data_IF_523609272564
#
_entry.id   IF_523609272564
#
_cell.length_a   1.000
_cell.length_b   1.000
_cell.length_c   1.000
_cell.angle_alpha   90.00
_cell.angle_beta   90.00
_cell.angle_gamma   90.00
#
_symmetry.space_group_name_H-M   'P 1'
#
loop_
_entity.id
_entity.type
_entity.pdbx_description
1 polymer ?
#
# COMPACT_ATOMS: atom_id res chain seq x y z
N UNK A 1 -7.54 43.04 31.81
CA UNK A 1 -7.07 41.09 31.36
C UNK A 1 -5.97 41.20 29.73
N UNK A 2 -5.00 41.13 30.15
CA UNK A 2 -4.26 40.93 28.72
C UNK A 2 -4.48 40.49 27.92
N UNK A 3 -4.09 40.66 26.75
CA UNK A 3 -4.75 39.78 25.60
C UNK A 3 -3.72 38.30 25.33
N UNK A 4 -4.41 38.04 25.13
CA UNK A 4 -4.19 36.09 24.43
C UNK A 4 -3.17 36.83 23.94
N UNK A 5 -1.86 36.42 24.27
CA UNK A 5 -0.41 36.92 23.93
C UNK A 5 -0.50 36.11 22.62
N UNK A 6 0.62 37.03 21.90
CA UNK A 6 1.25 36.30 20.53
C UNK A 6 2.04 35.19 20.90
N UNK A 7 2.61 34.91 22.06
CA UNK A 7 3.30 33.70 22.26
C UNK A 7 1.86 32.63 22.65
N UNK A 8 0.70 32.66 23.37
CA UNK A 8 -0.23 31.85 23.57
C UNK A 8 -0.54 31.38 21.94
N UNK A 9 -0.91 32.14 20.59
CA UNK A 9 -1.64 32.33 19.57
C UNK A 9 -0.23 30.96 18.85
N UNK A 10 0.72 31.24 19.05
CA UNK A 10 2.25 30.98 18.07
C UNK A 10 2.73 29.12 18.91
N UNK A 11 2.41 29.64 20.50
CA UNK A 11 2.36 28.11 21.15
C UNK A 11 1.17 26.69 20.31
N UNK A 12 0.06 27.14 20.42
CA UNK A 12 -1.03 26.58 19.75
C UNK A 12 -0.98 26.19 18.25
N UNK A 13 -0.21 27.13 17.54
CA UNK A 13 0.13 26.74 15.96
C UNK A 13 1.37 25.43 15.88
N UNK A 14 2.58 25.63 16.88
CA UNK A 14 3.60 24.55 16.89
C UNK A 14 2.78 23.40 17.44
N UNK A 15 1.88 23.50 18.02
CA UNK A 15 1.19 22.14 18.76
C UNK A 15 0.36 21.69 17.78
N UNK A 16 0.08 22.28 16.90
CA UNK A 16 -1.07 21.91 16.11
C UNK A 16 -0.34 21.22 14.85
N UNK A 17 0.73 22.06 14.47
CA UNK A 17 1.91 21.56 13.33
C UNK A 17 2.72 20.27 13.68
N UNK A 18 2.94 20.17 15.31
CA UNK A 18 3.39 18.77 15.79
C UNK A 18 2.21 18.03 15.37
N UNK A 19 1.22 18.07 15.99
CA UNK A 19 0.33 17.02 15.71
C UNK A 19 0.02 17.03 14.58
N UNK A 20 -0.32 17.51 13.32
CA UNK A 20 -0.20 17.16 12.35
C UNK A 20 0.91 16.30 11.30
N UNK A 21 1.96 16.46 11.96
CA UNK A 21 3.24 15.78 11.59
C UNK A 21 3.41 14.55 12.13
N UNK A 22 3.14 14.42 13.50
CA UNK A 22 2.93 12.62 14.66
C UNK A 22 1.62 12.30 13.27
N UNK A 23 0.58 12.89 12.68
CA UNK A 23 -0.40 11.92 12.23
C UNK A 23 -0.35 12.09 10.64
N UNK A 24 0.42 12.52 10.15
CA UNK A 24 0.72 11.88 8.71
C UNK A 24 1.08 10.89 8.32
N UNK A 25 2.33 10.05 8.55
CA UNK A 25 2.07 8.39 8.68
C UNK A 25 1.24 7.90 8.69
N UNK A 26 0.33 8.06 9.68
CA UNK A 26 -1.23 6.86 9.71
C UNK A 26 -2.09 7.35 8.73
N UNK A 27 -2.10 8.87 8.45
CA UNK A 27 -3.06 9.48 7.22
C UNK A 27 -2.84 8.42 5.48
N UNK A 28 -1.30 8.68 5.68
CA UNK A 28 -0.94 8.76 4.21
C UNK A 28 -1.06 6.93 4.30
N UNK A 29 -0.61 6.08 5.21
CA UNK A 29 -0.81 4.48 5.27
C UNK A 29 -2.36 3.91 4.66
N UNK A 30 -3.32 5.14 5.58
CA UNK A 30 -4.76 5.22 4.91
C UNK A 30 -4.96 5.55 3.73
N UNK A 31 -4.58 6.61 3.05
CA UNK A 31 -4.11 6.54 1.90
C UNK A 31 -3.91 5.64 0.69
N UNK A 32 -2.78 5.28 1.15
CA UNK A 32 -2.80 3.95 0.37
C UNK A 32 -3.22 2.51 0.20
N UNK A 33 -3.81 2.78 1.20
CA UNK A 33 -4.56 1.32 1.21
C UNK A 33 -5.99 1.24 0.65
N UNK A 34 -6.56 2.68 0.46
CA UNK A 34 -7.24 3.04 -0.15
C UNK A 34 -7.27 3.00 -1.82
N UNK A 35 -6.26 3.56 -2.19
CA UNK A 35 -5.47 3.30 -3.70
C UNK A 35 -5.39 2.18 -3.98
N UNK A 36 -4.93 1.00 -3.33
CA UNK A 36 -4.60 -0.46 -3.80
C UNK A 36 -6.05 -0.97 -3.66
N UNK A 37 -6.69 -0.83 -2.70
CA UNK A 37 -8.08 -1.72 -2.52
C UNK A 37 -8.90 -1.45 -4.20
N UNK A 38 -8.46 0.06 -4.25
CA UNK A 38 -9.35 0.68 -5.69
C UNK A 38 -8.73 -0.36 -6.38
N UNK A 39 -7.57 -0.41 -6.91
CA UNK A 39 -6.77 -0.99 -7.94
C UNK A 39 -7.33 -2.42 -8.20
N UNK A 40 -7.51 -2.81 -6.88
CA UNK A 40 -7.40 -4.62 -6.93
C UNK A 40 -8.98 -4.54 -7.05
N UNK A 41 -9.89 -3.78 -6.81
CA UNK A 41 -11.43 -3.62 -6.95
C UNK A 41 -11.44 -3.82 -8.42
N UNK A 42 -10.68 -2.81 -9.11
CA UNK A 42 -10.74 -2.41 -10.61
C UNK A 42 -10.16 -3.58 -11.84
N UNK A 43 -9.43 -4.29 -11.00
CA UNK A 43 -8.80 -5.52 -11.51
C UNK A 43 -9.75 -6.58 -11.87
N UNK A 44 -10.51 -7.12 -10.16
CA UNK A 44 -11.34 -7.83 -10.16
C UNK A 44 -12.75 -7.60 -11.30
N UNK A 45 -12.65 -6.63 -11.28
CA UNK A 45 -14.28 -6.08 -12.17
C UNK A 45 -13.69 -6.29 -13.85
N UNK A 46 -12.84 -5.85 -13.87
CA UNK A 46 -11.91 -6.38 -15.43
C UNK A 46 -11.80 -7.39 -15.98
N UNK A 47 -11.16 -8.24 -15.03
CA UNK A 47 -11.48 -10.10 -15.02
C UNK A 47 -12.41 -10.51 -15.07
N UNK A 48 -13.40 -10.50 -14.25
CA UNK A 48 -14.50 -10.98 -13.88
C UNK A 48 -15.49 -10.90 -15.50
N UNK A 49 -15.05 -9.64 -15.76
CA UNK A 49 -15.74 -8.89 -16.98
C UNK A 49 -15.24 -9.77 -18.79
N UNK A 50 -14.42 -10.12 -18.47
CA UNK A 50 -13.83 -10.87 -19.44
C UNK A 50 -14.96 -12.41 -19.53
N UNK A 51 -14.76 -12.75 -21.15
CA UNK A 51 -15.33 -14.46 -20.94
C UNK A 51 -14.59 -14.65 -20.71
N UNK A 52 -14.64 -16.20 -20.41
CA UNK A 52 -13.88 -17.19 -19.87
C UNK A 52 -13.06 -17.89 -21.11
N UNK A 53 -13.59 -17.51 -22.53
CA UNK A 53 -13.02 -18.13 -23.63
C UNK A 53 -11.16 -17.36 -23.44
N UNK A 54 -11.44 -15.69 -23.59
CA UNK A 54 -10.24 -14.54 -23.06
C UNK A 54 -9.58 -14.98 -21.59
N UNK A 55 -10.09 -15.23 -20.75
CA UNK A 55 -9.50 -15.66 -19.83
C UNK A 55 -8.40 -16.89 -19.42
N UNK A 56 -9.34 -18.09 -20.37
CA UNK A 56 -8.30 -19.16 -20.68
C UNK A 56 -7.10 -19.21 -21.93
N UNK A 57 -7.25 -18.18 -22.71
CA UNK A 57 -6.46 -17.29 -23.41
C UNK A 57 -5.32 -16.60 -22.90
N UNK A 58 -5.52 -15.83 -21.88
CA UNK A 58 -4.28 -15.04 -21.23
C UNK A 58 -3.59 -16.32 -19.96
N UNK A 59 -4.27 -17.24 -19.57
CA UNK A 59 -4.03 -18.60 -18.43
C UNK A 59 -3.00 -19.54 -19.81
N UNK A 60 -3.79 -19.73 -20.96
CA UNK A 60 -2.36 -20.47 -22.09
C UNK A 60 -1.13 -19.49 -22.81
N UNK A 61 -1.47 -18.35 -22.81
CA UNK A 61 -0.58 -17.44 -23.12
C UNK A 61 0.34 -17.19 -21.99
N UNK A 62 0.69 -17.59 -20.65
CA UNK A 62 0.98 -17.02 -19.69
C UNK A 62 1.93 -18.70 -19.73
N UNK A 63 1.18 -19.78 -19.52
CA UNK A 63 1.83 -21.11 -20.09
C UNK A 63 2.36 -21.42 -21.00
N UNK A 64 2.38 -20.76 -22.28
CA UNK A 64 3.23 -20.98 -23.07
C UNK A 64 4.40 -20.40 -22.81
N UNK A 65 4.54 -19.10 -22.21
CA UNK A 65 5.73 -18.12 -21.90
C UNK A 65 6.65 -18.77 -20.96
N UNK A 66 5.71 -19.38 -19.88
CA UNK A 66 6.65 -19.94 -18.77
C UNK A 66 7.66 -21.29 -19.68
N UNK A 67 6.76 -22.14 -20.17
CA UNK A 67 7.44 -23.27 -21.05
C UNK A 67 8.56 -22.86 -21.98
N UNK A 68 8.33 -21.58 -22.82
CA UNK A 68 9.56 -20.80 -23.32
C UNK A 68 10.95 -20.46 -22.60
N UNK A 69 10.69 -19.76 -21.58
CA UNK A 69 11.55 -19.28 -20.25
C UNK A 69 12.55 -20.79 -19.93
N UNK A 70 11.37 -21.69 -19.41
CA UNK A 70 12.11 -22.97 -18.95
C UNK A 70 13.24 -23.54 -19.98
N UNK A 71 12.72 -23.39 -21.14
CA UNK A 71 13.76 -23.94 -22.38
C UNK A 71 15.02 -22.80 -22.54
N UNK A 72 14.95 -22.11 -21.44
CA UNK A 72 15.96 -20.68 -22.22
C UNK A 72 16.10 -19.99 -22.93
N UNK A 73 14.64 -20.07 -23.69
CA UNK A 73 14.55 -18.88 -24.78
C UNK A 73 14.37 -17.85 -23.59
N UNK A 74 15.22 -16.35 -23.92
CA UNK A 74 15.22 -15.64 -23.89
C UNK A 74 13.99 -14.42 -24.62
N UNK A 75 13.30 -13.78 -23.51
CA UNK A 75 12.57 -12.64 -24.33
C UNK A 75 13.21 -12.35 -25.33
N UNK A 76 12.78 -12.58 -26.70
CA UNK A 76 13.56 -12.37 -27.98
C UNK A 76 13.60 -11.02 -28.38
N UNK A 77 14.85 -10.44 -28.09
CA UNK A 77 15.10 -9.91 -29.28
C UNK A 77 15.61 -8.57 -29.15
N UNK A 78 15.25 -7.85 -28.35
CA UNK A 78 15.91 -6.07 -28.30
C UNK A 78 15.95 -5.32 -26.58
N UNK A 79 16.30 -6.65 -25.63
CA UNK A 79 16.64 -6.07 -24.43
C UNK A 79 15.07 -4.89 -23.61
N UNK A 80 14.15 -4.88 -24.31
CA UNK A 80 13.21 -3.94 -23.88
C UNK A 80 11.83 -4.68 -22.82
N UNK A 81 11.97 -5.86 -22.99
CA UNK A 81 10.99 -6.69 -21.89
C UNK A 81 9.04 -6.83 -22.94
N UNK A 82 9.18 -6.43 -23.75
CA UNK A 82 7.93 -6.44 -24.77
C UNK A 82 6.62 -7.31 -24.79
N UNK A 83 7.51 -8.57 -24.72
CA UNK A 83 6.82 -9.78 -24.67
C UNK A 83 6.53 -10.14 -23.09
N UNK A 84 7.21 -9.93 -22.09
CA UNK A 84 7.04 -10.05 -20.68
C UNK A 84 5.58 -9.05 -20.43
N UNK A 85 5.81 -7.75 -20.88
CA UNK A 85 4.77 -6.98 -20.53
C UNK A 85 3.62 -6.79 -21.37
N UNK A 86 3.53 -7.88 -22.34
CA UNK A 86 1.91 -8.54 -22.95
C UNK A 86 1.30 -9.57 -22.17
N UNK A 87 2.23 -10.09 -21.27
CA UNK A 87 1.47 -10.75 -20.43
C UNK A 87 0.63 -11.07 -19.22
N UNK A 88 -0.37 -11.73 -19.25
CA UNK A 88 -1.32 -11.12 -18.41
C UNK A 88 -1.59 -9.70 -17.96
N UNK A 89 -1.87 -9.38 -19.19
CA UNK A 89 -2.23 -7.57 -18.74
C UNK A 89 -3.50 -7.79 -19.45
N UNK A 90 -4.87 -7.58 -18.51
CA UNK A 90 -5.95 -7.56 -18.58
C UNK A 90 -5.88 -5.97 -19.55
N UNK A 91 -7.61 -5.45 -20.48
CA UNK A 91 -7.37 -4.10 -21.15
C UNK A 91 -7.24 -2.86 -19.89
N UNK A 92 -6.51 -1.83 -19.98
CA UNK A 92 -6.88 -1.03 -19.18
C UNK A 92 -5.82 -1.02 -17.87
N UNK A 93 -5.31 -2.14 -17.86
CA UNK A 93 -3.89 -2.28 -16.19
C UNK A 93 -2.75 -2.78 -16.77
N UNK A 94 -2.04 -2.45 -15.59
CA UNK A 94 -0.68 -3.26 -15.72
C UNK A 94 -0.84 -4.46 -14.53
N UNK A 95 -1.73 -4.63 -13.98
CA UNK A 95 -1.87 -5.53 -12.69
C UNK A 95 -1.95 -7.16 -13.16
N UNK A 96 -1.22 -7.82 -12.84
CA UNK A 96 -1.01 -9.36 -13.73
C UNK A 96 -2.06 -10.00 -12.33
N UNK A 97 -2.07 -9.87 -11.29
CA UNK A 97 -2.38 -10.78 -10.12
C UNK A 97 -2.96 -9.92 -8.98
N UNK A 98 -3.75 -10.50 -8.18
CA UNK A 98 -3.89 -10.12 -6.91
C UNK A 98 -3.43 -11.03 -5.75
N UNK A 99 -2.71 -10.98 -4.92
CA UNK A 99 -1.84 -11.42 -3.95
C UNK A 99 -3.09 -10.74 -2.56
N UNK A 100 -2.89 -12.38 -1.82
CA UNK A 100 -4.07 -12.33 -0.57
C UNK A 100 -2.87 -13.48 0.54
N UNK A 101 -2.48 -12.55 1.51
CA UNK A 101 -1.69 -13.63 3.19
C UNK A 101 -2.53 -13.25 4.00
N UNK A 102 -3.73 -13.87 3.88
CA UNK A 102 -4.60 -13.64 5.27
C UNK A 102 -4.16 -13.47 6.51
N UNK A 103 -3.04 -14.72 7.15
CA UNK A 103 -2.51 -14.54 8.10
C UNK A 103 -2.16 -13.26 8.11
N UNK A 104 -2.08 -12.12 7.57
CA UNK A 104 -1.23 -10.63 7.35
C UNK A 104 -2.35 -9.66 7.47
N UNK A 105 -3.67 -10.05 7.12
CA UNK A 105 -4.77 -9.14 6.94
C UNK A 105 -4.19 -8.16 5.62
N UNK A 106 -3.79 -8.67 4.62
CA UNK A 106 -2.87 -8.23 3.39
C UNK A 106 -3.41 -8.68 1.78
N UNK A 107 -3.69 -7.58 1.32
CA UNK A 107 -3.88 -7.87 -0.06
C UNK A 107 -3.46 -6.68 -1.06
N UNK A 108 -2.64 -6.84 -2.05
CA UNK A 108 -1.77 -5.98 -2.62
C UNK A 108 -1.95 -6.72 -4.63
N UNK A 109 -2.25 -5.79 -4.96
CA UNK A 109 -2.03 -5.77 -7.00
C UNK A 109 -0.68 -6.28 -7.18
N UNK A 110 -0.46 -7.28 -7.83
CA UNK A 110 1.44 -7.62 -8.29
C UNK A 110 1.04 -7.35 -9.61
N UNK A 111 2.12 -6.20 -10.13
CA UNK A 111 2.32 -5.53 -11.36
C UNK A 111 3.35 -6.48 -11.90
N UNK A 112 3.79 -6.14 -12.76
CA UNK A 112 4.77 -6.04 -13.73
C UNK A 112 5.98 -5.39 -13.03
N UNK A 113 6.86 -6.06 -13.13
CA UNK A 113 8.56 -5.58 -12.93
C UNK A 113 8.82 -4.26 -14.11
N UNK A 114 8.45 -2.51 -13.41
CA UNK A 114 8.67 -1.14 -14.67
C UNK A 114 8.78 -0.32 -13.51
N UNK A 115 10.48 -0.46 -12.85
CA UNK A 115 10.91 0.61 -12.91
C UNK A 115 11.12 1.23 -11.08
N UNK A 116 10.96 2.26 -11.09
CA UNK A 116 11.41 3.18 -9.28
C UNK A 116 9.94 3.31 -8.69
N UNK A 117 8.61 3.46 -9.53
CA UNK A 117 7.41 3.96 -9.69
C UNK A 117 6.25 2.37 -8.85
N UNK A 118 6.75 1.57 -8.84
CA UNK A 118 6.01 0.08 -9.07
C UNK A 118 5.87 -0.10 -7.74
N UNK A 119 7.29 -0.19 -7.00
CA UNK A 119 6.90 -0.85 -5.52
C UNK A 119 6.27 0.05 -4.88
N UNK A 120 5.45 1.24 -4.54
CA UNK A 120 5.18 2.34 -3.70
C UNK A 120 3.48 1.58 -4.32
N UNK A 121 3.26 1.09 -5.19
CA UNK A 121 1.56 0.67 -5.61
C UNK A 121 1.10 -0.76 -5.39
N UNK A 122 2.56 -1.66 -4.82
CA UNK A 122 1.42 -2.92 -5.05
C UNK A 122 3.16 -3.93 -4.73
N UNK A 123 2.81 -5.45 -4.86
CA UNK A 123 3.85 -6.39 -5.53
C UNK A 123 4.33 -5.88 -6.80
N UNK A 124 5.34 -6.73 -7.08
CA UNK A 124 5.86 -6.59 -8.71
C UNK A 124 6.50 -8.30 -8.95
N UNK A 125 6.06 -8.61 -9.91
CA UNK A 125 6.90 -9.40 -10.19
C UNK A 125 7.76 -9.42 -11.35
N UNK A 126 9.03 -10.39 -10.55
CA UNK A 126 10.44 -10.48 -10.53
C UNK A 126 10.60 -11.07 -12.21
N UNK A 127 10.93 -10.13 -13.13
CA UNK A 127 11.17 -10.52 -14.34
C UNK A 127 12.57 -11.71 -14.39
N UNK A 128 11.59 -12.65 -15.37
CA UNK A 128 13.01 -13.51 -15.64
C UNK A 128 12.39 -14.71 -14.75
N UNK A 129 11.56 -14.81 -13.72
CA UNK A 129 10.95 -15.84 -13.14
C UNK A 129 10.02 -16.53 -14.08
N UNK A 130 9.24 -17.36 -14.06
CA UNK A 130 8.19 -17.85 -14.30
C UNK A 130 6.80 -17.12 -13.98
N UNK A 131 6.01 -16.60 -14.63
CA UNK A 131 4.71 -16.00 -14.67
C UNK A 131 3.77 -16.71 -13.40
N UNK A 132 3.29 -15.87 -12.82
CA UNK A 132 2.28 -16.57 -11.73
C UNK A 132 0.95 -16.75 -12.19
N UNK A 133 1.13 -18.10 -12.78
CA UNK A 133 -0.57 -18.83 -13.41
C UNK A 133 -0.15 -20.42 -13.07
N UNK A 134 1.21 -20.99 -12.57
CA UNK A 134 1.64 -22.05 -11.36
C UNK A 134 1.87 -22.84 -12.73
N UNK A 135 1.66 -23.85 -12.75
CA UNK A 135 2.41 -25.31 -13.32
C UNK A 135 3.59 -26.02 -12.73
N UNK A 136 3.54 -27.31 -13.38
CA UNK A 136 4.75 -28.20 -12.48
C UNK A 136 6.36 -27.58 -13.46
N UNK A 137 7.05 -27.40 -12.64
CA UNK A 137 8.42 -27.34 -12.77
C UNK A 137 8.69 -25.53 -13.15
N UNK A 138 7.80 -24.58 -12.50
CA UNK A 138 7.42 -23.07 -12.40
C UNK A 138 7.82 -22.85 -11.06
N UNK A 139 8.26 -21.90 -10.72
CA UNK A 139 8.87 -20.96 -9.67
C UNK A 139 8.66 -19.36 -9.89
N UNK A 140 7.61 -19.04 -9.54
CA UNK A 140 7.30 -17.00 -9.46
C UNK A 140 8.45 -16.30 -8.66
N UNK A 141 8.24 -15.45 -8.58
CA UNK A 141 8.74 -14.85 -7.31
C UNK A 141 8.32 -13.48 -7.69
N UNK A 142 7.61 -12.73 -6.33
CA UNK A 142 7.09 -11.84 -6.09
C UNK A 142 7.86 -10.84 -5.25
N UNK A 143 8.05 -9.53 -5.34
CA UNK A 143 8.74 -8.97 -4.83
C UNK A 143 8.26 -7.55 -4.22
N UNK A 144 8.28 -6.74 -2.93
CA UNK A 144 7.83 -5.52 -2.31
C UNK A 144 8.73 -5.52 -1.34
N UNK A 145 8.27 -3.70 -1.11
CA UNK A 145 9.36 -2.90 -0.25
C UNK A 145 8.64 -3.54 1.17
N UNK A 146 9.86 -3.22 2.43
CA UNK A 146 9.94 -3.54 3.61
C UNK A 146 10.09 -2.11 4.29
N UNK A 147 9.31 -1.56 5.35
CA UNK A 147 9.20 -0.29 6.04
C UNK A 147 9.24 1.02 5.15
N UNK A 148 8.03 1.09 4.15
CA UNK A 148 7.96 2.35 3.57
C UNK A 148 6.95 3.49 4.61
N UNK A 149 7.15 4.14 4.78
CA UNK A 149 6.56 5.53 5.14
C UNK A 149 5.02 5.31 5.16
N UNK A 150 4.75 5.53 3.86
CA UNK A 150 3.44 5.52 3.22
C UNK A 150 2.69 3.88 3.11
N UNK A 151 3.28 2.82 2.79
CA UNK A 151 2.42 1.58 2.65
C UNK A 151 2.71 0.09 3.54
N UNK A 152 1.97 -0.15 3.90
CA UNK A 152 2.81 -1.70 4.65
C UNK A 152 3.23 -2.72 3.84
N UNK A 153 3.02 -3.01 2.50
CA UNK A 153 3.62 -3.77 1.61
C UNK A 153 4.08 -5.16 2.55
N UNK A 154 5.23 -5.41 1.91
CA UNK A 154 5.85 -6.67 3.02
C UNK A 154 6.84 -6.68 4.55
N UNK A 155 6.37 -5.07 4.71
CA UNK A 155 6.82 -4.87 6.23
C UNK A 155 7.00 -5.81 7.04
N UNK A 156 5.62 -6.76 7.19
CA UNK A 156 5.43 -7.32 8.47
C UNK A 156 5.21 -9.38 7.55
N UNK A 157 5.99 -9.40 6.13
CA UNK A 157 6.60 -10.79 5.86
C UNK A 157 7.34 -11.97 6.87
N UNK A 158 8.10 -11.17 7.68
CA UNK A 158 8.59 -12.15 8.75
C UNK A 158 7.77 -12.10 9.91
N UNK A 159 6.67 -11.82 9.85
CA UNK A 159 5.40 -12.73 10.60
C UNK A 159 5.09 -13.94 10.19
N UNK A 160 5.14 -14.22 9.33
CA UNK A 160 4.36 -15.60 8.33
C UNK A 160 5.47 -16.29 8.85
N UNK A 161 4.58 -17.54 9.01
CA UNK A 161 5.39 -18.71 9.53
C UNK A 161 4.88 -20.41 8.49
N UNK A 162 5.57 -21.07 8.63
CA UNK A 162 5.06 -22.60 7.49
C UNK A 162 4.26 -23.05 8.12
N UNK A 163 3.23 -23.60 6.80
CA UNK A 163 2.15 -24.02 7.06
C UNK A 163 1.03 -22.71 6.65
N UNK A 164 1.34 -21.40 7.14
CA UNK A 164 0.81 -20.67 6.12
C UNK A 164 0.03 -20.22 5.00
N UNK A 165 -0.68 -19.65 4.54
CA UNK A 165 -1.65 -19.78 3.04
C UNK A 165 -1.22 -18.80 2.73
N UNK A 166 -1.18 -18.86 1.21
CA UNK A 166 -1.24 -17.20 0.61
C UNK A 166 -2.14 -17.19 -0.41
N UNK A 167 -2.47 -16.62 -1.27
CA UNK A 167 -3.20 -16.78 -2.52
C UNK A 167 -3.12 -16.04 -3.75
N UNK A 168 -2.70 -16.34 -5.32
CA UNK A 168 -2.59 -15.80 -6.35
C UNK A 168 -4.29 -15.46 -7.12
N UNK A 169 -4.39 -14.29 -7.50
CA UNK A 169 -6.02 -14.31 -8.14
C UNK A 169 -5.19 -13.80 -9.13
N UNK A 170 -5.55 -15.06 -10.36
CA UNK A 170 -4.74 -14.42 -11.30
C UNK A 170 -5.65 -14.66 -12.74
N UNK A 171 -6.33 -14.03 -13.78
CA UNK A 171 -6.92 -14.29 -14.75
C UNK A 171 -8.27 -14.97 -14.24
N UNK A 172 -8.91 -15.17 -13.97
CA UNK A 172 -9.94 -15.90 -13.10
C UNK A 172 -10.15 -16.90 -12.65
N UNK A 173 -8.93 -16.92 -12.22
CA UNK A 173 -8.36 -18.46 -11.60
C UNK A 173 -7.71 -17.96 -10.15
N UNK A 174 -7.83 -18.63 -8.69
CA UNK A 174 -7.58 -18.71 -7.54
C UNK A 174 -6.40 -19.85 -7.74
N UNK A 175 -5.21 -19.54 -6.99
CA UNK A 175 -4.27 -20.47 -6.91
C UNK A 175 -4.04 -20.40 -5.74
N UNK A 176 -3.69 -21.61 -4.79
CA UNK A 176 -3.46 -21.47 -3.33
C UNK A 176 -2.20 -22.31 -2.44
N UNK A 177 -1.21 -21.46 -2.09
CA UNK A 177 0.11 -21.67 -1.73
C UNK A 177 0.14 -21.50 -0.15
N UNK A 178 1.01 -23.15 0.19
CA UNK A 178 1.14 -23.16 1.63
C UNK A 178 2.75 -23.35 1.78
N UNK A 179 3.31 -22.05 2.90
CA UNK A 179 4.49 -21.56 3.29
C UNK A 179 5.39 -22.85 3.36
N UNK A 180 6.45 -23.01 2.83
CA UNK A 180 7.20 -24.29 3.50
C UNK A 180 8.48 -24.07 3.55
N UNK A 181 9.10 -23.14 3.21
CA UNK A 181 10.16 -22.52 3.58
C UNK A 181 10.08 -20.84 3.99
N UNK A 182 11.23 -20.39 4.82
CA UNK A 182 11.25 -19.36 5.41
C UNK A 182 13.24 -18.72 5.62
N UNK A 183 13.66 -18.07 4.23
CA UNK A 183 15.17 -17.72 4.45
C UNK A 183 15.50 -16.74 3.89
N UNK A 184 16.84 -16.38 5.00
CA UNK A 184 17.47 -15.02 4.86
C UNK A 184 18.41 -15.27 4.10
N UNK A 185 18.74 -14.52 2.94
CA UNK A 185 20.18 -14.82 2.17
C UNK A 185 20.67 -13.52 1.82
N UNK A 186 22.02 -13.35 1.39
CA UNK A 186 22.81 -12.63 0.29
C UNK A 186 21.60 -11.73 -0.51
N UNK A 187 21.89 -10.49 -0.75
CA UNK A 187 20.95 -9.76 -1.97
C UNK A 187 21.22 -10.43 -3.27
N UNK A 188 22.25 -10.95 -3.43
CA UNK A 188 22.97 -11.66 -5.10
C UNK A 188 23.22 -13.10 -4.55
N UNK A 189 22.36 -13.31 -3.80
CA UNK A 189 21.97 -15.10 -3.75
C UNK A 189 20.24 -15.52 -4.26
N UNK A 190 20.54 -15.75 -5.19
CA UNK A 190 19.51 -16.25 -6.09
C UNK A 190 19.01 -17.90 -6.11
N UNK A 191 20.08 -18.80 -5.03
CA UNK A 191 19.80 -20.02 -5.35
C UNK A 191 18.76 -20.87 -4.85
N UNK A 192 18.04 -19.94 -4.30
CA UNK A 192 16.36 -20.19 -3.79
C UNK A 192 15.44 -20.19 -4.72
N UNK A 193 15.70 -18.96 -5.53
CA UNK A 193 14.66 -18.60 -6.57
C UNK A 193 14.56 -19.66 -7.65
N UNK A 194 15.25 -20.42 -7.86
CA UNK A 194 15.31 -20.86 -9.18
C UNK A 194 14.60 -22.31 -9.59
N UNK A 195 13.72 -22.53 -10.16
CA UNK A 195 12.69 -23.58 -10.86
C UNK A 195 13.14 -24.88 -9.98
N UNK A 196 12.07 -26.07 -9.60
CA UNK A 196 12.58 -27.17 -9.05
C UNK A 196 11.55 -27.81 -9.73
N UNK A 197 12.25 -29.17 -10.84
CA UNK A 197 11.33 -30.36 -11.42
C UNK A 197 10.02 -30.36 -10.88
N UNK A 198 9.05 -30.56 -11.32
CA UNK A 198 7.93 -31.06 -10.73
C UNK A 198 6.94 -30.69 -9.94
N UNK A 199 7.85 -29.14 -9.54
CA UNK A 199 7.18 -28.64 -8.24
C UNK A 199 6.38 -27.48 -8.90
N UNK A 200 5.42 -26.63 -8.30
CA UNK A 200 4.81 -25.47 -8.50
C UNK A 200 4.82 -24.24 -7.08
N UNK A 201 5.72 -23.37 -7.48
CA UNK A 201 6.45 -22.59 -6.28
C UNK A 201 6.21 -21.20 -6.43
N UNK A 202 6.19 -20.49 -5.66
CA UNK A 202 6.15 -19.00 -5.43
C UNK A 202 6.93 -18.61 -4.06
N UNK A 203 7.89 -17.51 -4.54
CA UNK A 203 8.45 -16.98 -3.11
C UNK A 203 8.52 -15.67 -3.32
N UNK A 204 7.73 -15.30 -2.21
CA UNK A 204 7.62 -13.68 -1.57
C UNK A 204 8.88 -13.29 -1.18
N UNK A 205 9.72 -12.02 -1.71
CA UNK A 205 10.85 -11.58 -1.34
C UNK A 205 10.66 -9.94 -1.00
N UNK A 206 11.51 -10.19 0.15
CA UNK A 206 11.32 -8.47 0.40
C UNK A 206 12.50 -8.10 1.76
N UNK A 207 13.24 -6.96 1.65
CA UNK A 207 14.41 -6.49 2.22
C UNK A 207 14.53 -6.73 3.87
N UNK A 208 15.55 -7.31 4.18
CA UNK A 208 15.77 -7.63 5.73
C UNK A 208 16.84 -7.19 6.77
N UNK A 209 16.66 -6.93 7.68
CA UNK A 209 15.77 -6.43 8.48
C UNK A 209 15.43 -5.32 8.25
N UNK A 210 14.07 -4.89 8.51
CA UNK A 210 13.42 -3.75 8.26
C UNK A 210 14.03 -2.28 8.41
N UNK A 211 14.26 -1.57 7.77
CA UNK A 211 14.87 0.15 7.67
C UNK A 211 16.69 -0.03 7.64
N UNK A 212 17.11 -0.95 7.41
CA UNK A 212 18.50 -1.50 7.43
C UNK A 212 18.81 -2.29 5.71
N UNK A 213 17.86 -3.38 5.23
CA UNK A 213 18.07 -3.78 3.78
C UNK A 213 19.30 -4.46 3.18
N UNK A 214 19.97 -4.72 4.64
CA UNK A 214 21.23 -5.91 4.33
C UNK A 214 20.94 -7.05 3.80
N UNK A 215 19.90 -7.58 3.59
CA UNK A 215 19.66 -8.80 3.49
C UNK A 215 18.28 -9.27 2.79
N UNK A 216 18.04 -10.07 2.47
CA UNK A 216 16.44 -10.48 1.90
C UNK A 216 15.80 -11.83 2.28
N UNK A 217 14.74 -11.40 2.58
CA UNK A 217 13.83 -12.30 3.44
C UNK A 217 13.22 -13.22 2.17
N UNK A 218 13.18 -14.11 2.04
CA UNK A 218 12.56 -15.38 0.92
C UNK A 218 11.02 -15.72 2.31
N UNK A 219 10.21 -16.26 1.40
CA UNK A 219 8.92 -16.83 2.39
C UNK A 219 8.50 -17.53 0.88
N UNK A 220 8.73 -19.18 0.80
CA UNK A 220 8.49 -19.68 -0.35
C UNK A 220 7.05 -20.33 0.37
N UNK A 221 6.03 -20.60 -0.75
CA UNK A 221 4.83 -21.46 -1.17
C UNK A 221 5.16 -22.31 -1.94
N UNK A 222 4.53 -24.23 -1.96
CA UNK A 222 4.35 -24.93 -2.80
C UNK A 222 2.56 -24.69 -2.92
N UNK A 223 2.62 -25.04 -4.08
CA UNK A 223 0.83 -24.91 -4.85
C UNK A 223 0.02 -26.04 -4.16
N UNK A 224 -0.73 -25.73 -3.18
CA UNK A 224 -2.25 -26.49 -2.74
C UNK A 224 -3.13 -26.87 -3.95
N UNK A 225 -3.47 -27.69 -4.00
CA UNK A 225 -4.83 -27.81 -5.32
C UNK A 225 -6.20 -27.89 -4.59
N UNK A 226 -5.96 -27.84 -2.85
CA UNK A 226 -7.15 -28.22 -2.20
C UNK A 226 -8.35 -27.16 -2.39
N UNK A 227 -8.10 -26.33 -2.69
CA UNK A 227 -8.83 -25.00 -2.65
C UNK A 227 -8.80 -23.83 -3.74
N UNK A 228 -8.06 -24.95 -4.71
CA UNK A 228 -8.14 -23.60 -5.97
C UNK A 228 -9.69 -24.19 -6.68
N UNK A 229 -10.27 -22.72 -7.14
CA UNK A 229 -11.50 -22.74 -7.75
C UNK A 229 -11.71 -21.38 -8.54
N UNK A 230 -12.76 -21.54 -9.07
CA UNK A 230 -13.15 -20.46 -10.04
C UNK A 230 -13.38 -19.10 -8.68
N UNK A 231 -13.11 -17.52 -9.41
CA UNK A 231 -13.09 -17.09 -8.13
C UNK A 231 -14.36 -16.63 -7.20
N UNK A 232 -13.88 -17.18 -5.81
CA UNK A 232 -15.03 -16.48 -4.74
C UNK A 232 -14.51 -14.81 -4.37
N UNK A 233 -15.08 -13.78 -5.17
CA UNK A 233 -14.70 -12.57 -5.00
C UNK A 233 -14.74 -11.62 -3.38
N UNK A 234 -15.74 -12.44 -2.51
CA UNK A 234 -15.69 -12.35 -0.99
C UNK A 234 -14.01 -12.05 -0.57
N UNK A 235 -12.96 -12.31 -1.13
CA UNK A 235 -12.02 -12.57 -0.05
C UNK A 235 -11.12 -11.52 0.20
N UNK A 236 -11.02 -10.68 -1.13
CA UNK A 236 -10.03 -9.52 -1.28
C UNK A 236 -10.41 -8.51 -0.50
N UNK A 237 -11.87 -7.99 -0.93
CA UNK A 237 -12.52 -6.65 0.02
C UNK A 237 -12.33 -7.50 1.49
N UNK A 238 -12.69 -8.11 2.34
CA UNK A 238 -12.40 -8.47 4.46
C UNK A 238 -10.81 -8.44 4.30
N UNK A 239 -9.93 -9.25 3.56
CA UNK A 239 -8.35 -8.97 3.64
C UNK A 239 -7.74 -7.96 3.97
N UNK A 240 -8.56 -6.49 3.21
CA UNK A 240 -7.93 -4.70 3.14
C UNK A 240 -8.52 -4.03 4.05
N UNK A 241 -9.26 -4.59 4.94
CA UNK A 241 -10.21 -3.73 6.58
C UNK A 241 -9.53 -3.86 7.48
N UNK A 242 -8.53 -2.58 7.29
CA UNK A 242 -8.07 -2.37 8.26
C UNK A 242 -9.08 -0.95 8.84
N UNK A 243 -8.92 -0.87 10.13
CA UNK A 243 -9.35 -0.09 10.43
C UNK A 243 -9.01 1.30 10.01
N UNK A 244 -9.52 2.29 9.07
CA UNK A 244 -8.38 3.30 8.38
C UNK A 244 -8.96 4.02 9.26
N UNK A 245 -7.29 4.99 9.22
CA UNK A 245 -7.94 6.31 9.95
C UNK A 245 -8.17 6.10 11.32
N UNK A 246 -7.77 5.80 12.26
CA UNK A 246 -8.35 5.60 13.91
C UNK A 246 -9.12 6.76 14.00
N UNK A 247 -10.03 6.59 14.12
CA UNK A 247 -11.25 8.23 14.06
C UNK A 247 -11.08 8.92 15.48
N UNK A 248 -10.30 8.51 16.42
CA UNK A 248 -9.80 9.42 17.28
C UNK A 248 -8.78 10.29 17.01
N UNK A 249 -7.74 10.18 16.05
CA UNK A 249 -6.60 11.34 15.34
C UNK A 249 -7.32 12.23 14.32
N UNK A 250 -9.06 11.88 13.59
CA UNK A 250 -9.84 13.28 13.71
C UNK A 250 -10.12 13.74 14.75
N UNK A 251 -10.66 12.99 15.55
CA UNK A 251 -11.42 14.29 16.96
C UNK A 251 -10.41 14.57 17.67
N UNK A 252 -9.16 14.32 17.76
CA UNK A 252 -7.76 14.97 18.25
C UNK A 252 -7.45 16.66 17.75
N UNK A 253 -7.49 16.16 16.50
CA UNK A 253 -7.29 17.50 15.43
C UNK A 253 -8.48 18.69 15.21
N UNK A 254 -9.65 18.16 15.50
CA UNK A 254 -10.64 18.74 15.52
C UNK A 254 -11.06 19.24 16.83
N UNK A 255 -10.56 18.64 17.99
CA UNK A 255 -10.44 19.02 19.24
C UNK A 255 -9.18 20.27 19.91
N UNK A 256 -7.95 20.17 18.69
CA UNK A 256 -7.39 21.38 18.98
C UNK A 256 -7.37 22.48 18.67
N UNK A 257 -8.16 22.04 17.51
CA UNK A 257 -8.79 23.29 16.10
C UNK A 257 -9.82 23.77 17.13
N UNK A 258 -10.59 23.58 17.65
CA UNK A 258 -11.60 23.57 17.96
C UNK A 258 -11.36 24.43 19.42
N UNK A 259 -10.93 23.88 20.13
CA UNK A 259 -9.92 24.44 21.37
C UNK A 259 -8.86 25.67 21.03
N UNK A 260 -8.54 25.94 19.84
CA UNK A 260 -8.01 27.44 19.25
C UNK A 260 -9.25 28.59 19.09
N UNK A 261 -10.31 27.86 18.07
CA UNK A 261 -10.85 28.55 17.68
C UNK A 261 -11.75 29.44 18.62
N UNK A 262 -12.66 28.88 19.66
CA UNK A 262 -12.96 28.82 21.08
C UNK A 262 -12.41 30.39 21.29
N UNK A 263 -10.87 29.90 22.15
CA UNK A 263 -10.07 30.76 22.55
C UNK A 263 -9.83 31.67 21.64
N UNK A 264 -10.01 32.10 20.70
CA UNK A 264 -10.07 33.28 19.62
C UNK A 264 -11.34 33.87 19.82
N UNK A 265 -12.53 33.27 19.67
CA UNK A 265 -13.77 33.32 19.83
C UNK A 265 -14.28 34.37 21.36
N UNK A 266 -13.95 33.89 22.28
CA UNK A 266 -13.53 34.82 24.02
C UNK A 266 -12.65 35.79 23.78
N UNK A 267 -11.80 35.57 23.61
CA UNK A 267 -10.95 36.53 23.06
C UNK A 267 -11.38 37.75 22.63
N UNK A 268 -12.36 38.12 21.47
CA UNK A 268 -12.75 38.97 20.82
C UNK A 268 -13.97 39.29 21.28
N UNK A 269 -14.47 38.25 21.87
CA UNK A 269 -15.92 39.18 22.99
C UNK A 269 -15.26 39.77 24.16
N UNK A 270 -14.20 39.51 24.89
CA UNK A 270 -13.65 39.91 25.90
C UNK A 270 -13.29 41.38 25.23
N UNK A 271 -12.76 41.70 24.07
CA UNK A 271 -12.05 42.74 23.86
C UNK A 271 -13.34 43.73 22.65
N UNK A 272 -14.86 43.32 22.80
CA UNK A 272 -15.58 44.14 22.39
C UNK A 272 -16.24 44.53 23.99
N UNK A 273 -16.61 43.61 24.65
CA UNK A 273 -16.83 44.14 25.78
C UNK A 273 -16.37 45.43 26.81
N UNK A 274 -14.79 45.36 26.47
CA UNK A 274 -13.81 46.09 26.96
C UNK A 274 -13.81 47.74 26.58
N UNK A 275 -14.08 47.39 24.82
CA UNK A 275 -14.50 49.08 24.57
C UNK A 275 -15.59 49.21 24.38
N UNK A 276 -17.05 48.76 24.90
CA UNK A 276 -18.17 49.28 25.61
C UNK A 276 -18.05 49.38 26.57
N UNK A 277 -17.09 49.34 27.74
CA UNK A 277 -17.09 49.85 28.99
C UNK A 277 -16.01 51.05 28.75
N UNK A 278 -15.12 51.21 28.45
CA UNK A 278 -14.25 52.26 27.96
C UNK A 278 -14.34 53.75 27.77
N UNK A 279 -16.18 53.93 27.25
CA UNK A 279 -16.61 55.13 27.01
C UNK A 279 -16.31 56.24 25.82
N UNK A 280 -16.98 56.81 25.20
CA UNK A 280 -16.56 57.48 24.29
C UNK A 280 -15.25 58.79 24.85
N UNK A 281 -14.34 59.14 24.14
CA UNK A 281 -13.42 60.14 25.07
C UNK A 281 -13.98 61.31 25.03
N UNK A 282 -13.99 62.17 26.04
CA UNK A 282 -14.49 63.24 26.71
C UNK A 282 -13.42 64.27 25.72
N UNK A 283 -14.45 65.07 25.33
CA UNK A 283 -13.71 66.17 24.78
C UNK A 283 -13.58 67.07 25.49
N UNK A 284 -12.07 67.48 25.21
CA UNK A 284 -11.84 68.49 26.36
C UNK A 284 -11.70 70.04 25.90
N UNK A 285 -12.87 70.34 26.75
CA UNK A 285 -13.35 71.85 26.09
C UNK A 285 -12.06 72.53 27.05
N UNK A 286 -11.69 73.34 25.10
CA UNK A 286 -10.26 74.66 25.25
C UNK A 286 -10.79 75.81 25.77
N UNK A 287 -10.40 76.24 27.45
CA UNK A 287 -10.75 77.16 27.66
C UNK A 287 -10.43 77.95 27.03
N UNK A 288 -10.72 79.04 27.14
CA UNK A 288 -10.51 80.62 26.27
C UNK A 288 -10.64 81.30 27.27
N UNK A 289 -9.37 82.11 27.66
CA UNK A 289 -9.24 83.39 28.04
C UNK A 289 -8.10 84.06 27.61
N UNK A 290 -8.55 84.95 27.18
CA UNK A 290 -7.92 86.70 26.95
C UNK A 290 -8.54 87.50 27.75
N UNK A 291 -8.46 89.07 28.27
CA UNK A 291 -7.42 90.01 26.89
C UNK A 291 -5.86 89.77 27.59
#
# INVERSE_FOLDING_TARGET
MQPVSRRTFALVTLVAIGAGLLLFPTASRGFATRDQSRSLASYGQAVTALPDAEQQRLLAAAHEYNARLARGDRDGGDGTGGSYRAQLAPPGGTIMAALTIPSLRLALPVLHDTGDEVPARGAAHLHGTSLPVGGRGTHAVISAHSGLAGAELFTHLDRVEVGAVFTLDVAGRRLVYEVDSIAVVEPDDDSLLHPVPDQDLVTLVTCTPTGLSTHRLLVRGHRTFADDGPHATHHLADASAEPGVAWWSATLVVSVVGAAFVGCALDRADRARARHLAGPPTERTADVTSP
#
